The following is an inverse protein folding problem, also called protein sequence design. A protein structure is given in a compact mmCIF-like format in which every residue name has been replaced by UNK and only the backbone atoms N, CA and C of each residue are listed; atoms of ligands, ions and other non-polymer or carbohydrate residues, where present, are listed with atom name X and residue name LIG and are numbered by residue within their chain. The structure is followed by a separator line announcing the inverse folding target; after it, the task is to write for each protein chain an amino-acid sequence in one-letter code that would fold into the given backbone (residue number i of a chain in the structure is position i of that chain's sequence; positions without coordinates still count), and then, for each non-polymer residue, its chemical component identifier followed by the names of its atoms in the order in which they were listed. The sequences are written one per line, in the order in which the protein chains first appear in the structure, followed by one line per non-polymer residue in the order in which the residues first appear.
data_IF_129470446317
#
_entry.id   IF_129470446317
#
_cell.length_a   1.000
_cell.length_b   1.000
_cell.length_c   1.000
_cell.angle_alpha   90.00
_cell.angle_beta   90.00
_cell.angle_gamma   90.00
#
_symmetry.space_group_name_H-M   'P 1'
#
loop_
_entity.id
_entity.type
_entity.pdbx_description
1 polymer ?
#
# COMPACT_ATOMS: atom_id res chain seq x y z
N UNK A 1 -50.07 -9.72 63.66
CA UNK A 1 -49.34 -8.51 63.03
C UNK A 1 -49.34 -8.04 61.69
N UNK A 2 -50.54 -7.41 61.40
CA UNK A 2 -50.67 -6.25 60.04
C UNK A 2 -49.85 -5.04 60.14
N UNK A 3 -49.03 -4.67 58.81
CA UNK A 3 -48.67 -3.56 58.76
C UNK A 3 -47.97 -3.56 57.05
N UNK A 4 -48.34 -3.54 56.09
CA UNK A 4 -48.76 -2.42 55.52
C UNK A 4 -48.73 -2.23 54.17
N UNK A 5 -49.61 -2.04 53.22
CA UNK A 5 -48.94 -1.60 51.84
C UNK A 5 -49.27 -0.09 52.19
N UNK A 6 -48.30 0.76 51.67
CA UNK A 6 -48.52 1.43 50.04
C UNK A 6 -47.69 2.58 49.74
N UNK A 7 -47.64 3.32 48.64
CA UNK A 7 -46.31 3.60 48.25
C UNK A 7 -46.16 4.12 46.53
N UNK A 8 -46.67 3.87 45.62
CA UNK A 8 -46.47 4.24 44.27
C UNK A 8 -46.75 5.83 43.85
N UNK A 9 -45.82 5.82 43.63
CA UNK A 9 -45.77 7.83 43.11
C UNK A 9 -45.10 7.88 41.83
N UNK A 10 -45.75 7.54 40.61
CA UNK A 10 -45.09 8.65 39.20
C UNK A 10 -45.41 9.56 39.35
N UNK A 11 -45.09 11.03 39.15
CA UNK A 11 -45.74 11.98 38.37
C UNK A 11 -45.42 11.84 36.54
N UNK A 12 -46.44 12.15 35.87
CA UNK A 12 -47.53 12.04 34.52
C UNK A 12 -46.67 13.61 34.24
N UNK A 13 -46.47 13.34 33.12
CA UNK A 13 -46.53 14.36 31.57
C UNK A 13 -47.36 15.37 31.35
N UNK A 14 -46.74 16.42 31.27
CA UNK A 14 -47.24 17.92 30.41
C UNK A 14 -46.44 19.10 31.06
N UNK A 15 -45.93 19.58 30.17
CA UNK A 15 -46.59 20.63 28.85
C UNK A 15 -45.16 20.97 28.14
N UNK A 16 -45.82 21.07 26.81
CA UNK A 16 -44.42 21.45 25.31
C UNK A 16 -45.20 22.88 25.47
N UNK A 17 -44.75 23.76 24.94
CA UNK A 17 -44.98 24.76 23.84
C UNK A 17 -44.12 24.81 22.64
N UNK A 18 -44.55 24.76 21.73
CA UNK A 18 -44.33 24.74 20.51
C UNK A 18 -44.18 26.52 19.44
N UNK A 19 -42.76 26.94 19.46
CA UNK A 19 -42.47 27.99 18.76
C UNK A 19 -42.07 27.85 17.49
N UNK A 20 -43.14 27.74 16.59
CA UNK A 20 -43.33 28.00 15.23
C UNK A 20 -42.78 29.84 14.71
N UNK A 21 -41.99 30.08 13.60
CA UNK A 21 -41.33 31.63 13.93
C UNK A 21 -41.17 31.30 12.51
N UNK A 22 -41.88 31.95 11.16
CA UNK A 22 -41.85 31.82 9.63
C UNK A 22 -40.93 33.50 9.39
N UNK A 23 -40.51 32.96 8.39
CA UNK A 23 -39.64 33.59 7.43
C UNK A 23 -40.47 35.39 6.79
N UNK A 24 -39.78 35.91 6.70
CA UNK A 24 -39.91 36.99 5.33
C UNK A 24 -38.71 36.85 4.80
N UNK A 25 -38.83 36.63 3.50
CA UNK A 25 -37.94 37.03 2.54
C UNK A 25 -36.91 38.61 2.21
N UNK A 26 -36.03 38.39 1.97
CA UNK A 26 -35.63 39.97 1.17
C UNK A 26 -34.65 39.02 -0.29
N UNK A 27 -35.42 39.73 -1.45
CA UNK A 27 -35.42 39.61 -3.01
C UNK A 27 -34.00 40.64 -3.20
N UNK A 28 -33.61 39.99 -4.25
CA UNK A 28 -32.87 41.05 -5.35
C UNK A 28 -31.45 40.84 -4.82
N UNK A 29 -30.31 40.81 -6.11
CA UNK A 29 -30.07 40.83 -7.79
C UNK A 29 -29.39 40.47 -8.16
N UNK A 30 -29.85 39.59 -9.60
CA UNK A 30 -28.98 39.38 -10.56
C UNK A 30 -27.61 39.92 -10.96
N UNK A 31 -26.91 38.96 -11.78
CA UNK A 31 -25.47 39.23 -12.44
C UNK A 31 -25.01 37.96 -12.62
N UNK A 32 -24.79 37.13 -14.07
CA UNK A 32 -25.04 37.39 -15.49
C UNK A 32 -23.87 36.87 -15.81
N UNK A 33 -23.39 36.01 -16.27
CA UNK A 33 -22.61 35.33 -17.80
C UNK A 33 -21.88 33.92 -17.62
N UNK A 34 -22.71 33.34 -18.44
CA UNK A 34 -22.29 32.84 -19.38
C UNK A 34 -20.52 31.69 -19.55
N UNK A 35 -21.32 30.37 -19.34
CA UNK A 35 -20.94 29.48 -20.20
C UNK A 35 -20.03 29.45 -21.96
N UNK A 36 -19.48 29.25 -22.04
CA UNK A 36 -19.00 28.54 -23.48
C UNK A 36 -19.09 26.63 -23.42
N UNK A 37 -19.88 26.20 -23.96
CA UNK A 37 -20.04 24.97 -24.73
C UNK A 37 -19.36 25.51 -26.19
N UNK A 38 -18.04 24.24 -26.22
CA UNK A 38 -17.61 24.14 -27.69
C UNK A 38 -17.72 22.70 -28.06
N UNK A 39 -18.52 22.88 -29.39
CA UNK A 39 -19.28 21.86 -30.04
C UNK A 39 -18.35 21.56 -31.03
N UNK A 40 -17.85 20.53 -31.49
CA UNK A 40 -17.07 19.93 -32.61
C UNK A 40 -17.59 20.42 -33.50
N UNK A 41 -17.23 20.47 -35.17
CA UNK A 41 -17.75 20.37 -36.05
C UNK A 41 -17.26 18.97 -37.06
N UNK A 42 -17.65 18.30 -38.15
CA UNK A 42 -17.08 17.24 -38.52
C UNK A 42 -15.79 16.93 -39.36
N UNK A 43 -15.69 15.54 -39.93
CA UNK A 43 -15.45 15.32 -40.79
C UNK A 43 -14.59 15.81 -42.38
N UNK A 44 -14.12 15.74 -42.98
CA UNK A 44 -14.48 15.79 -44.90
C UNK A 44 -12.84 15.02 -45.42
N UNK A 45 -13.05 14.10 -45.63
CA UNK A 45 -12.11 13.23 -46.96
C UNK A 45 -12.23 14.17 -48.60
N UNK A 46 -11.21 14.35 -49.29
CA UNK A 46 -11.34 13.64 -50.03
C UNK A 46 -10.25 12.55 -50.68
N UNK A 47 -10.73 11.69 -51.78
CA UNK A 47 -9.58 10.66 -52.07
C UNK A 47 -9.44 11.35 -53.63
N UNK A 48 -8.10 10.33 -53.81
CA UNK A 48 -7.91 9.97 -54.97
C UNK A 48 -6.62 9.37 -55.55
N UNK A 49 -6.14 8.18 -55.35
CA UNK A 49 -5.48 7.38 -56.65
C UNK A 49 -3.81 8.19 -56.53
N UNK A 50 -2.97 7.14 -56.46
CA UNK A 50 -2.53 6.08 -57.51
C UNK A 50 -0.96 5.70 -56.93
N UNK A 51 -1.00 3.97 -57.41
CA UNK A 51 0.05 3.30 -57.91
C UNK A 51 1.10 2.92 -56.46
N UNK A 52 1.23 1.24 -55.81
CA UNK A 52 2.55 0.67 -55.39
C UNK A 52 3.39 1.04 -56.83
N UNK A 53 4.80 0.76 -56.51
CA UNK A 53 5.55 -0.45 -55.66
C UNK A 53 6.96 0.25 -54.58
N UNK A 54 6.96 -0.09 -53.48
CA UNK A 54 8.82 -0.79 -53.15
C UNK A 54 8.86 -0.64 -51.68
N UNK A 55 9.81 -1.50 -51.64
CA UNK A 55 9.67 -1.69 -49.48
C UNK A 55 11.06 -1.58 -49.03
N UNK A 56 10.88 -0.75 -48.08
CA UNK A 56 11.78 -0.27 -47.44
C UNK A 56 11.29 -0.50 -45.39
N UNK A 57 11.21 -1.54 -45.38
CA UNK A 57 11.67 -1.74 -43.48
C UNK A 57 12.54 -2.02 -43.33
N UNK A 58 13.44 -0.78 -42.82
CA UNK A 58 14.78 -1.21 -42.28
C UNK A 58 14.23 -1.46 -40.83
N UNK A 59 15.51 -2.78 -40.36
CA UNK A 59 15.34 -4.12 -40.04
C UNK A 59 15.28 -3.03 -38.30
N UNK A 60 14.48 -3.24 -37.21
CA UNK A 60 15.06 -3.64 -36.18
C UNK A 60 16.54 -4.47 -36.05
N UNK A 61 17.16 -4.30 -35.48
CA UNK A 61 18.39 -5.23 -35.38
C UNK A 61 18.26 -6.77 -34.55
N UNK A 62 18.27 -7.63 -35.50
CA UNK A 62 18.45 -9.04 -34.56
C UNK A 62 19.13 -9.15 -33.39
N UNK A 63 18.32 -9.07 -31.84
CA UNK A 63 19.05 -9.44 -30.77
C UNK A 63 19.62 -10.65 -31.00
N UNK A 64 20.82 -11.00 -30.70
CA UNK A 64 21.85 -11.86 -31.04
C UNK A 64 21.11 -12.73 -29.59
N UNK A 65 20.18 -14.17 -29.54
CA UNK A 65 19.79 -14.74 -28.43
C UNK A 65 21.19 -15.46 -28.55
N UNK A 66 21.91 -15.65 -27.15
CA UNK A 66 22.81 -16.35 -26.86
C UNK A 66 22.47 -17.90 -26.94
N UNK A 67 23.53 -18.67 -28.01
CA UNK A 67 23.12 -20.04 -28.62
C UNK A 67 22.82 -20.75 -27.43
N UNK A 68 22.09 -21.93 -27.79
CA UNK A 68 21.69 -23.03 -27.17
C UNK A 68 23.04 -23.36 -26.20
N UNK A 69 22.79 -23.24 -24.89
CA UNK A 69 24.25 -23.45 -24.22
C UNK A 69 23.72 -25.16 -23.74
N UNK A 70 24.86 -25.21 -24.44
CA UNK A 70 25.39 -26.89 -24.63
C UNK A 70 25.40 -27.59 -23.36
N UNK A 71 24.96 -29.16 -23.74
CA UNK A 71 24.36 -29.86 -22.27
C UNK A 71 25.95 -29.85 -21.41
N UNK A 72 25.87 -29.77 -20.50
CA UNK A 72 27.37 -29.63 -19.50
C UNK A 72 27.90 -31.39 -18.88
N UNK A 73 27.04 -32.46 -19.12
CA UNK A 73 27.28 -33.65 -19.36
C UNK A 73 27.61 -34.47 -20.33
N UNK A 74 27.29 -34.33 -21.56
CA UNK A 74 28.04 -35.03 -22.74
C UNK A 74 28.39 -33.79 -23.70
N UNK A 75 28.12 -32.42 -23.70
CA UNK A 75 28.55 -31.95 -24.58
C UNK A 75 28.48 -31.81 -26.36
N UNK A 76 27.34 -32.51 -26.66
CA UNK A 76 26.77 -33.02 -27.84
C UNK A 76 25.50 -32.24 -28.15
N UNK A 77 24.77 -32.30 -26.98
CA UNK A 77 23.26 -31.91 -27.63
C UNK A 77 22.72 -30.71 -26.58
N UNK A 78 22.38 -29.27 -27.44
CA UNK A 78 21.76 -28.67 -26.34
C UNK A 78 20.94 -29.23 -24.96
N UNK A 79 21.19 -28.00 -24.35
CA UNK A 79 20.50 -28.06 -23.13
C UNK A 79 19.34 -28.10 -22.54
N UNK A 80 18.28 -28.92 -23.35
CA UNK A 80 16.58 -28.60 -22.88
C UNK A 80 16.34 -28.50 -21.53
N UNK A 81 17.53 -28.81 -20.60
CA UNK A 81 16.64 -28.35 -18.96
C UNK A 81 17.80 -28.24 -18.57
N UNK A 82 17.45 -27.39 -17.25
CA UNK A 82 18.33 -27.14 -16.32
C UNK A 82 18.45 -27.64 -14.35
N UNK A 83 19.64 -27.80 -13.66
CA UNK A 83 19.82 -28.26 -12.79
C UNK A 83 19.17 -27.67 -11.51
N UNK A 84 18.67 -27.93 -10.60
CA UNK A 84 17.79 -26.87 -9.18
C UNK A 84 19.24 -26.81 -8.03
N UNK A 85 20.02 -27.84 -8.39
CA UNK A 85 21.46 -27.56 -7.60
C UNK A 85 22.67 -26.63 -8.31
N UNK A 86 22.79 -26.56 -9.38
CA UNK A 86 23.99 -25.64 -10.07
C UNK A 86 23.77 -25.09 -11.48
N UNK A 87 22.28 -25.03 -11.63
CA UNK A 87 21.98 -24.46 -12.64
C UNK A 87 22.37 -24.70 -14.14
N UNK A 88 23.28 -25.96 -14.46
CA UNK A 88 24.03 -26.91 -15.09
C UNK A 88 22.38 -26.84 -16.28
N UNK A 89 22.84 -26.99 -17.56
CA UNK A 89 22.38 -27.55 -18.23
C UNK A 89 22.63 -28.71 -18.99
N UNK A 90 21.67 -29.39 -19.17
CA UNK A 90 21.76 -30.81 -19.65
C UNK A 90 20.67 -31.09 -20.83
N UNK A 91 20.52 -32.54 -21.21
CA UNK A 91 19.98 -32.44 -22.85
C UNK A 91 19.05 -33.58 -22.22
N UNK A 92 19.09 -35.07 -21.77
CA UNK A 92 18.26 -35.78 -20.74
C UNK A 92 18.47 -36.15 -19.30
N UNK A 93 17.46 -37.23 -19.19
CA UNK A 93 17.49 -37.69 -17.95
C UNK A 93 18.26 -38.85 -17.70
N UNK A 94 18.83 -39.32 -18.68
CA UNK A 94 20.07 -40.21 -18.56
C UNK A 94 21.57 -39.07 -17.97
N UNK A 95 21.59 -37.83 -18.99
CA UNK A 95 22.76 -36.90 -18.16
C UNK A 95 22.09 -36.48 -17.02
N UNK A 96 20.87 -35.88 -16.29
CA UNK A 96 20.86 -35.70 -15.25
C UNK A 96 21.25 -36.74 -14.08
N UNK A 97 20.52 -38.25 -14.63
CA UNK A 97 21.64 -39.39 -13.56
C UNK A 97 22.90 -39.09 -13.15
N UNK A 98 23.74 -39.17 -14.52
CA UNK A 98 25.49 -38.60 -14.52
C UNK A 98 25.80 -37.48 -13.87
N UNK A 99 24.74 -36.72 -13.55
CA UNK A 99 25.29 -35.29 -13.10
C UNK A 99 24.69 -35.14 -11.81
N UNK A 100 23.74 -36.02 -11.32
CA UNK A 100 23.29 -35.88 -9.74
C UNK A 100 24.88 -36.84 -9.26
N UNK A 101 25.23 -37.94 -9.65
CA UNK A 101 26.26 -38.66 -9.05
C UNK A 101 27.72 -38.33 -8.65
N UNK A 102 27.84 -37.59 -9.97
CA UNK A 102 28.93 -36.72 -10.15
C UNK A 102 29.19 -35.30 -9.91
N UNK A 103 27.78 -34.74 -8.41
CA UNK A 103 27.38 -33.53 -8.60
C UNK A 103 28.79 -33.28 -7.68
N UNK A 104 29.36 -32.05 -7.61
CA UNK A 104 30.35 -31.16 -7.09
C UNK A 104 29.86 -31.09 -5.59
N UNK A 105 30.53 -31.53 -4.22
CA UNK A 105 29.78 -31.26 -3.07
C UNK A 105 29.69 -29.57 -2.82
N UNK A 106 28.60 -29.77 -2.15
CA UNK A 106 28.10 -28.29 -2.17
C UNK A 106 29.03 -27.40 -1.96
N UNK A 107 29.26 -25.88 -2.69
CA UNK A 107 30.46 -24.86 -1.88
C UNK A 107 29.69 -25.06 -0.88
N UNK A 108 30.46 -24.56 0.39
CA UNK A 108 30.22 -24.69 1.88
C UNK A 108 29.53 -23.21 1.73
N UNK A 109 28.17 -23.19 1.67
CA UNK A 109 27.71 -21.30 2.28
C UNK A 109 28.70 -20.29 2.62
N UNK A 110 28.90 -19.52 2.03
CA UNK A 110 29.59 -18.63 2.40
C UNK A 110 28.99 -18.06 3.79
N UNK A 111 29.66 -18.78 5.13
CA UNK A 111 29.65 -18.40 6.18
C UNK A 111 30.12 -16.27 5.86
N UNK A 112 28.67 -15.72 6.04
CA UNK A 112 29.04 -14.17 6.22
C UNK A 112 30.66 -14.05 7.42
N UNK A 113 31.55 -13.12 7.02
CA UNK A 113 32.45 -13.66 8.16
C UNK A 113 31.84 -13.49 9.43
N UNK A 114 31.69 -14.14 10.36
CA UNK A 114 31.57 -13.54 12.09
C UNK A 114 32.60 -11.94 11.91
N UNK A 115 32.10 -11.27 12.33
CA UNK A 115 32.51 -10.30 12.59
C UNK A 115 32.89 -10.58 14.04
N UNK A 116 34.54 -9.93 14.05
CA UNK A 116 35.30 -9.97 15.52
C UNK A 116 34.54 -9.12 16.46
N UNK A 117 33.68 -10.14 17.11
CA UNK A 117 33.10 -9.61 18.56
C UNK A 117 33.56 -8.44 19.60
N UNK A 118 33.30 -6.84 18.91
CA UNK A 118 33.32 -5.67 19.45
C UNK A 118 31.75 -5.33 18.91
N UNK A 119 31.13 -5.62 19.95
CA UNK A 119 30.17 -5.16 20.23
C UNK A 119 29.94 -3.54 20.98
N UNK A 120 30.38 -2.99 19.84
CA UNK A 120 30.20 -1.45 20.03
C UNK A 120 28.15 -1.62 19.22
N UNK A 121 27.22 -0.92 19.98
CA UNK A 121 26.09 -1.06 19.30
C UNK A 121 26.08 -0.67 17.88
N UNK A 122 25.31 -1.29 17.24
CA UNK A 122 25.15 -0.61 15.79
C UNK A 122 24.61 0.90 15.97
N UNK A 123 25.15 1.67 15.51
CA UNK A 123 24.88 3.17 16.03
C UNK A 123 23.21 3.57 15.68
N UNK A 124 22.74 3.33 16.82
CA UNK A 124 21.07 3.12 16.61
C UNK A 124 20.39 4.39 16.22
N UNK A 125 20.73 5.32 15.07
CA UNK A 125 20.21 6.03 14.61
C UNK A 125 19.65 4.73 13.06
N UNK A 126 18.47 3.87 13.68
CA UNK A 126 17.74 3.13 13.09
C UNK A 126 17.09 3.88 11.97
N UNK A 127 17.58 3.40 10.67
CA UNK A 127 16.73 3.88 9.27
C UNK A 127 15.32 3.80 9.59
N UNK A 128 14.24 3.33 10.66
CA UNK A 128 13.02 3.35 10.80
C UNK A 128 12.55 4.10 10.73
N UNK A 129 11.59 5.14 10.23
CA UNK A 129 11.19 6.40 10.41
C UNK A 129 10.31 6.47 11.76
N UNK A 130 9.79 4.78 12.28
CA UNK A 130 9.35 5.43 13.41
C UNK A 130 10.03 4.82 14.70
N UNK A 131 10.69 4.86 14.90
CA UNK A 131 12.10 4.59 16.14
C UNK A 131 11.63 5.93 16.78
N UNK A 132 11.43 7.09 16.66
CA UNK A 132 11.27 8.32 17.24
C UNK A 132 10.17 8.28 18.12
N UNK A 133 8.92 7.48 17.47
CA UNK A 133 7.98 6.97 18.91
C UNK A 133 8.21 6.27 19.96
N UNK A 134 9.41 5.16 19.66
CA UNK A 134 9.53 4.68 20.64
C UNK A 134 10.45 5.67 21.81
N UNK A 135 11.12 6.49 21.30
CA UNK A 135 12.08 7.34 22.14
C UNK A 135 11.33 7.75 22.96
N UNK A 136 9.96 8.64 22.76
CA UNK A 136 8.79 8.93 23.44
C UNK A 136 7.83 8.42 24.55
N UNK A 137 8.60 7.07 24.46
CA UNK A 137 6.85 6.04 24.63
C UNK A 137 6.84 6.15 26.54
N UNK A 138 7.23 7.46 27.27
CA UNK A 138 6.72 8.03 28.66
C UNK A 138 5.58 8.86 27.94
N UNK A 139 5.53 9.68 26.78
CA UNK A 139 4.78 10.96 26.71
C UNK A 139 3.09 9.57 26.16
N UNK A 140 3.72 8.46 25.58
CA UNK A 140 1.99 7.98 25.26
C UNK A 140 2.01 7.00 26.34
N UNK A 141 2.76 6.71 27.44
CA UNK A 141 2.06 5.85 28.87
C UNK A 141 1.51 7.01 29.22
N UNK A 142 1.99 8.27 29.40
CA UNK A 142 0.57 9.25 30.01
C UNK A 142 -0.34 9.24 29.39
N UNK A 143 -0.26 9.67 28.08
CA UNK A 143 -1.79 9.69 27.29
C UNK A 143 -2.43 8.76 27.85
N UNK A 144 -2.29 7.18 27.86
CA UNK A 144 -2.92 6.01 28.24
C UNK A 144 -3.10 5.72 29.46
N UNK A 145 -2.79 6.93 30.72
CA UNK A 145 -3.12 6.65 31.80
C UNK A 145 -3.98 7.65 31.62
N UNK A 146 -4.55 8.98 30.99
CA UNK A 146 -5.22 9.87 30.83
C UNK A 146 -6.57 9.61 30.78
N UNK A 147 -6.39 8.62 29.04
CA UNK A 147 -7.42 8.11 28.49
C UNK A 147 -7.17 6.69 28.49
N UNK A 148 -7.76 5.73 30.10
CA UNK A 148 -7.98 4.59 29.95
C UNK A 148 -8.68 3.66 28.78
N UNK A 149 -9.48 4.40 28.42
CA UNK A 149 -10.04 3.64 27.16
C UNK A 149 -9.62 3.65 26.02
N UNK A 150 -8.68 4.36 25.76
CA UNK A 150 -7.80 4.65 24.43
C UNK A 150 -7.37 3.41 24.08
N UNK A 151 -6.69 3.02 24.56
CA UNK A 151 -6.32 1.36 24.52
C UNK A 151 -6.81 0.45 23.29
N UNK A 152 -8.11 0.24 24.22
CA UNK A 152 -8.75 -0.60 24.00
C UNK A 152 -9.70 -0.27 22.62
N UNK A 153 -10.02 1.40 22.49
CA UNK A 153 -10.58 1.68 20.94
C UNK A 153 -9.02 1.75 20.06
N UNK A 154 -8.10 1.78 19.99
CA UNK A 154 -6.87 1.85 19.42
C UNK A 154 -6.45 0.21 18.64
N UNK A 155 -6.96 -0.31 19.19
CA UNK A 155 -7.02 -2.03 18.92
C UNK A 155 -8.12 -2.41 18.44
N UNK A 156 -9.24 -1.98 18.51
CA UNK A 156 -10.35 -2.22 17.67
C UNK A 156 -10.50 -1.47 16.40
N UNK A 157 -9.78 -0.21 16.31
CA UNK A 157 -9.46 0.20 14.98
C UNK A 157 -8.53 -0.70 14.28
N UNK A 158 -7.09 -1.23 15.26
CA UNK A 158 -6.33 -2.04 14.34
C UNK A 158 -7.09 -3.59 13.88
N UNK A 159 -7.68 -3.92 14.88
CA UNK A 159 -8.82 -5.23 14.30
C UNK A 159 -9.38 -4.80 13.22
N UNK A 160 -10.16 -3.89 12.62
CA UNK A 160 -10.81 -3.55 11.74
C UNK A 160 -9.64 -3.48 10.47
N UNK A 161 -8.64 -3.18 10.11
CA UNK A 161 -7.42 -3.55 9.32
C UNK A 161 -7.20 -4.75 8.93
N UNK A 162 -6.81 -5.87 9.83
CA UNK A 162 -6.75 -6.94 9.98
C UNK A 162 -8.04 -8.13 9.15
N UNK A 163 -7.27 -9.28 8.26
CA UNK A 163 -8.57 -10.01 7.76
C UNK A 163 -9.26 -10.38 9.13
N UNK A 164 -10.77 -10.65 8.69
CA UNK A 164 -11.69 -11.21 9.86
C UNK A 164 -11.15 -12.74 10.28
N UNK A 165 -11.19 -13.16 11.17
CA UNK A 165 -10.35 -14.79 11.28
C UNK A 165 -11.12 -15.94 10.46
N UNK A 166 -12.18 -15.58 10.57
CA UNK A 166 -13.16 -16.49 9.19
C UNK A 166 -13.16 -16.55 7.82
N UNK A 167 -12.39 -15.60 7.14
CA UNK A 167 -11.97 -15.22 6.04
C UNK A 167 -11.60 -16.31 5.44
N UNK A 168 -12.38 -16.52 4.30
CA UNK A 168 -11.60 -17.92 3.02
C UNK A 168 -10.43 -17.62 3.02
N UNK A 169 -9.42 -18.17 2.57
CA UNK A 169 -8.46 -18.00 1.86
C UNK A 169 -8.66 -17.56 0.58
N UNK A 170 -7.72 -16.54 0.38
CA UNK A 170 -7.83 -15.50 -1.09
C UNK A 170 -7.89 -16.63 -2.13
N UNK A 171 -8.27 -16.45 -3.08
CA UNK A 171 -8.98 -17.65 -4.42
C UNK A 171 -7.38 -17.10 -4.47
N UNK A 172 -5.99 -18.12 -4.39
CA UNK A 172 -4.63 -18.17 -4.66
C UNK A 172 -4.37 -19.26 -5.47
N UNK A 173 -5.47 -20.18 -5.99
CA UNK A 173 -5.15 -21.53 -7.04
C UNK A 173 -5.42 -21.07 -8.15
N UNK A 174 -4.09 -21.09 -8.83
CA UNK A 174 -3.52 -21.14 -10.02
C UNK A 174 -4.59 -20.79 -11.06
N UNK A 175 -4.72 -19.72 -11.18
CA UNK A 175 -5.28 -18.53 -12.85
C UNK A 175 -4.95 -19.80 -14.11
N UNK A 176 -4.30 -20.76 -14.27
CA UNK A 176 -3.92 -21.28 -15.51
C UNK A 176 -5.08 -22.45 -15.61
N UNK A 177 -6.10 -22.31 -15.28
CA UNK A 177 -6.83 -23.56 -15.93
C UNK A 177 -8.64 -23.06 -15.55
N UNK A 178 -8.76 -21.73 -15.77
CA UNK A 178 -10.24 -21.45 -16.40
C UNK A 178 -10.03 -21.36 -17.71
N UNK A 179 -9.90 -22.22 -18.66
CA UNK A 179 -9.77 -21.59 -19.94
C UNK A 179 -10.24 -23.11 -20.69
N UNK A 180 -11.32 -24.42 -19.78
CA UNK A 180 -11.75 -25.12 -20.82
C UNK A 180 -12.88 -25.49 -20.03
N UNK A 181 -13.78 -24.82 -19.93
CA UNK A 181 -15.54 -26.01 -20.08
C UNK A 181 -16.26 -24.35 -20.46
N UNK A 182 -16.36 -23.65 -21.62
CA UNK A 182 -17.35 -23.04 -22.56
C UNK A 182 -18.69 -23.79 -22.66
N UNK A 183 -19.54 -24.06 -21.49
CA UNK A 183 -20.89 -24.66 -21.61
C UNK A 183 -21.48 -24.67 -19.71
N UNK A 184 -21.82 -23.01 -19.33
CA UNK A 184 -22.96 -23.09 -18.72
C UNK A 184 -23.93 -22.07 -19.08
N UNK A 185 -25.42 -21.75 -19.31
CA UNK A 185 -25.95 -20.94 -19.54
C UNK A 185 -26.25 -19.99 -18.82
N UNK A 186 -26.17 -18.52 -19.51
CA UNK A 186 -26.14 -17.51 -18.27
C UNK A 186 -27.68 -17.78 -17.84
N UNK A 187 -28.30 -18.05 -17.08
CA UNK A 187 -29.37 -17.39 -16.26
C UNK A 187 -29.62 -16.07 -16.57
N UNK A 188 -30.66 -15.44 -17.10
CA UNK A 188 -31.17 -14.35 -18.02
C UNK A 188 -32.21 -13.67 -16.67
N UNK A 189 -31.48 -13.38 -15.31
CA UNK A 189 -32.41 -12.66 -14.23
C UNK A 189 -31.48 -11.57 -14.29
N UNK A 190 -31.99 -10.39 -14.30
CA UNK A 190 -31.22 -8.96 -14.20
C UNK A 190 -32.01 -8.49 -12.80
N UNK A 191 -31.37 -9.38 -11.66
CA UNK A 191 -31.77 -9.30 -10.23
C UNK A 191 -30.41 -8.46 -9.95
N UNK A 192 -30.84 -7.10 -9.27
CA UNK A 192 -29.70 -6.36 -8.26
C UNK A 192 -28.96 -6.53 -6.93
N UNK A 193 -28.57 -8.06 -7.08
CA UNK A 193 -28.11 -8.73 -6.10
C UNK A 193 -26.46 -9.02 -5.91
N UNK A 194 -25.73 -7.86 -7.02
CA UNK A 194 -24.41 -7.83 -6.91
C UNK A 194 -23.56 -6.88 -5.62
N UNK A 195 -25.29 -5.79 -5.14
CA UNK A 195 -24.79 -4.94 -4.07
C UNK A 195 -24.46 -5.06 -3.08
N UNK A 196 -24.27 -6.38 -2.44
CA UNK A 196 -24.47 -6.87 -0.80
C UNK A 196 -23.00 -8.24 -0.64
N UNK A 197 -22.60 -8.58 -1.94
CA UNK A 197 -21.57 -9.34 -1.53
C UNK A 197 -20.64 -8.83 -1.07
N UNK A 198 -20.40 -8.34 0.31
CA UNK A 198 -18.92 -8.21 0.97
C UNK A 198 -18.16 -8.55 0.32
N UNK A 199 -17.00 -7.63 -0.16
CA UNK A 199 -15.84 -7.91 -1.24
C UNK A 199 -14.98 -9.29 -0.27
N UNK A 200 -14.41 -9.73 -0.64
CA UNK A 200 -13.68 -10.96 -0.37
C UNK A 200 -12.12 -9.83 0.49
N UNK A 201 -11.80 -10.25 1.89
CA UNK A 201 -10.63 -9.85 2.11
C UNK A 201 -9.58 -9.63 1.39
N UNK A 202 -9.13 -8.25 1.37
CA UNK A 202 -8.09 -7.16 0.77
C UNK A 202 -7.50 -6.40 1.54
N UNK A 203 -5.73 -6.21 1.25
CA UNK A 203 -5.13 -4.85 1.98
C UNK A 203 -5.83 -3.97 1.95
N UNK A 204 -6.27 -3.63 0.96
CA UNK A 204 -7.00 -2.32 0.50
C UNK A 204 -8.05 -2.47 1.33
N UNK A 205 -9.33 -3.68 1.50
CA UNK A 205 -10.38 -3.37 1.84
C UNK A 205 -10.01 -3.00 3.90
N UNK A 206 -8.74 -3.73 4.45
CA UNK A 206 -8.63 -3.59 5.64
C UNK A 206 -7.97 -2.23 5.61
N UNK A 207 -7.59 -1.92 4.71
CA UNK A 207 -7.34 0.16 4.92
C UNK A 207 -8.25 0.97 5.37
N UNK A 208 -9.27 0.45 4.05
CA UNK A 208 -10.68 1.63 4.18
C UNK A 208 -11.52 1.40 5.17
N UNK A 209 -11.31 0.28 6.04
CA UNK A 209 -12.22 0.07 7.11
C UNK A 209 -11.72 0.56 8.33
N UNK A 210 -10.67 0.33 8.62
CA UNK A 210 -9.21 1.16 9.42
C UNK A 210 -9.57 2.57 9.72
N UNK A 211 -9.44 3.07 8.16
CA UNK A 211 -9.90 4.84 7.75
C UNK A 211 -11.09 4.97 8.90
N UNK A 212 -11.92 4.11 7.79
CA UNK A 212 -13.39 4.36 8.67
C UNK A 212 -13.54 4.47 9.83
N UNK A 213 -13.09 3.37 10.65
CA UNK A 213 -13.51 3.01 11.86
C UNK A 213 -12.46 4.13 12.94
N UNK A 214 -11.46 4.65 12.72
CA UNK A 214 -10.20 5.67 12.52
C UNK A 214 -11.10 7.66 12.42
N UNK A 215 -11.77 7.44 11.70
CA UNK A 215 -13.12 8.91 11.58
C UNK A 215 -13.89 8.73 12.57
N UNK A 216 -14.28 7.44 12.70
CA UNK A 216 -15.52 7.64 13.59
C UNK A 216 -14.99 7.60 14.89
N UNK A 217 -14.19 6.99 15.09
CA UNK A 217 -13.29 7.57 16.68
C UNK A 217 -13.01 8.79 17.03
N UNK A 218 -12.46 9.15 16.09
CA UNK A 218 -12.20 10.89 15.65
C UNK A 218 -13.24 11.73 16.04
N UNK A 219 -14.36 11.25 15.69
CA UNK A 219 -15.32 12.30 15.27
C UNK A 219 -16.51 12.38 17.07
N UNK A 220 -16.08 10.67 17.96
CA UNK A 220 -16.69 10.69 19.10
C UNK A 220 -16.44 11.94 20.54
N UNK A 221 -17.71 12.63 20.59
CA UNK A 221 -17.73 13.50 21.35
C UNK A 221 -17.05 13.04 22.96
N UNK A 222 -16.90 11.64 23.02
CA UNK A 222 -16.29 11.38 24.56
C UNK A 222 -15.09 11.53 24.90
N UNK A 223 -14.58 11.50 25.67
CA UNK A 223 -13.01 11.16 26.26
C UNK A 223 -12.00 10.23 25.62
N UNK A 224 -12.65 9.00 25.25
CA UNK A 224 -12.01 8.19 24.33
C UNK A 224 -11.77 9.09 23.09
N UNK A 225 -12.62 9.45 21.90
CA UNK A 225 -12.43 10.50 21.15
C UNK A 225 -11.27 11.45 21.23
N UNK A 226 -11.26 12.16 22.22
CA UNK A 226 -10.56 13.34 22.76
C UNK A 226 -9.11 12.66 22.96
N UNK A 227 -8.88 11.56 23.26
CA UNK A 227 -7.52 10.35 23.21
C UNK A 227 -7.02 10.27 22.33
N UNK A 228 -8.02 9.42 21.18
CA UNK A 228 -7.68 9.04 19.35
C UNK A 228 -7.21 10.44 19.13
N UNK A 229 -7.68 11.74 19.25
CA UNK A 229 -7.40 12.99 18.51
C UNK A 229 -5.55 13.49 19.37
N UNK A 230 -5.53 13.59 20.15
CA UNK A 230 -4.35 13.53 20.92
C UNK A 230 -3.43 12.73 20.60
N UNK A 231 -3.98 11.31 20.63
CA UNK A 231 -2.77 10.78 20.01
C UNK A 231 -1.98 10.30 18.57
N UNK A 232 -3.31 10.54 18.13
CA UNK A 232 -2.82 10.95 16.44
C UNK A 232 -1.91 12.56 16.28
N UNK A 233 -2.46 13.79 17.17
CA UNK A 233 -1.41 14.79 16.97
C UNK A 233 -0.39 14.66 17.13
N UNK A 234 -0.05 13.67 18.57
CA UNK A 234 1.47 13.71 19.10
C UNK A 234 2.36 12.59 18.16
N UNK A 235 1.71 11.16 17.75
CA UNK A 235 1.99 10.43 16.63
C UNK A 235 2.79 12.11 15.30
N UNK A 236 1.71 12.35 14.43
CA UNK A 236 1.83 13.32 13.38
C UNK A 236 3.28 14.52 13.86
N UNK A 237 3.56 15.12 15.33
CA UNK A 237 4.35 15.71 15.80
C UNK A 237 5.49 15.52 15.64
N UNK A 238 5.63 14.28 16.60
CA UNK A 238 6.72 13.16 16.35
C UNK A 238 7.86 13.38 14.82
N UNK A 239 6.67 12.31 14.10
CA UNK A 239 7.31 12.07 12.67
C UNK A 239 7.91 13.13 12.09
N UNK A 240 6.76 14.30 11.95
CA UNK A 240 7.44 15.13 11.42
C UNK A 240 8.76 16.03 12.10
N UNK A 241 8.71 16.32 13.67
CA UNK A 241 9.96 16.64 13.87
C UNK A 241 11.36 15.54 13.87
N UNK A 242 11.02 14.11 13.25
CA UNK A 242 11.91 13.79 13.06
C UNK A 242 12.21 14.42 11.16
N UNK A 243 11.17 14.02 10.83
CA UNK A 243 11.49 14.63 8.93
C UNK A 243 12.40 16.03 8.48
N UNK A 244 12.09 16.87 9.67
CA UNK A 244 12.72 18.02 9.74
C UNK A 244 14.04 17.95 10.31
N UNK A 245 14.60 17.34 11.45
CA UNK A 245 15.76 17.19 11.63
C UNK A 245 16.55 16.36 10.61
N UNK A 246 16.00 15.38 10.02
CA UNK A 246 16.73 14.18 8.59
C UNK A 246 16.66 15.44 7.78
N UNK A 247 15.41 16.22 7.20
CA UNK A 247 15.98 17.51 6.37
C UNK A 247 17.27 18.28 6.47
N UNK A 248 16.97 18.97 7.93
CA UNK A 248 18.24 19.48 7.89
C UNK A 248 19.89 19.12 7.88
N UNK A 249 19.90 18.06 8.10
CA UNK A 249 21.35 16.95 8.13
C UNK A 249 21.27 17.06 6.92
N UNK A 250 20.68 16.89 6.13
CA UNK A 250 20.59 17.12 4.54
C UNK A 250 20.98 17.67 3.98
N UNK A 251 20.24 19.17 4.43
CA UNK A 251 20.47 20.61 4.03
C UNK A 251 22.14 20.60 4.37
N UNK A 252 22.44 21.04 5.27
CA UNK A 252 23.56 20.96 6.23
C UNK A 252 24.75 20.15 5.10
N UNK A 253 24.99 19.34 5.22
CA UNK A 253 25.76 18.52 4.06
C UNK A 253 25.73 18.86 2.82
N UNK A 254 24.44 18.92 1.96
CA UNK A 254 24.47 19.57 0.60
C UNK A 254 25.58 21.12 0.63
N UNK A 255 25.01 21.75 1.90
CA UNK A 255 25.53 23.17 1.79
C UNK A 255 27.29 23.26 2.06
N UNK A 256 27.72 21.90 2.55
CA UNK A 256 28.85 21.78 2.77
C UNK A 256 29.68 21.02 1.45
N UNK A 257 29.05 19.96 1.10
CA UNK A 257 29.53 19.64 -0.65
C UNK A 257 29.93 20.59 -1.62
N UNK A 258 28.97 21.68 -1.81
CA UNK A 258 28.71 22.68 -2.63
C UNK A 258 29.81 23.57 -2.60
N UNK A 259 29.97 23.86 -1.75
CA UNK A 259 31.20 25.14 -0.76
C UNK A 259 32.19 24.52 -1.39
N UNK A 260 32.94 23.22 -1.20
CA UNK A 260 33.50 22.66 -1.35
C UNK A 260 34.02 22.43 -2.91
N UNK A 261 33.21 22.14 -3.63
CA UNK A 261 32.82 22.39 -4.68
C UNK A 261 33.17 23.78 -5.24
N UNK A 262 32.61 24.64 -4.84
CA UNK A 262 32.77 25.87 -5.33
C UNK A 262 34.35 26.22 -5.12
N UNK A 263 35.15 25.81 -4.68
CA UNK A 263 36.46 25.86 -3.68
C UNK A 263 37.60 25.41 -4.97
N UNK A 264 36.84 23.95 -4.96
CA UNK A 264 38.33 23.30 -6.27
C UNK A 264 37.81 23.49 -7.47
N UNK A 265 36.35 24.24 -8.19
CA UNK A 265 36.26 25.02 -9.08
C UNK A 265 37.33 26.20 -9.61
N UNK A 266 37.91 26.87 -8.08
CA UNK A 266 38.18 27.99 -8.28
C UNK A 266 40.03 27.72 -8.39
N UNK A 267 40.33 26.92 -7.77
CA UNK A 267 41.47 26.25 -7.45
C UNK A 267 41.72 25.59 -9.20
N UNK A 268 40.89 25.15 -9.78
CA UNK A 268 40.87 24.30 -11.23
C UNK A 268 41.19 25.66 -11.72
N UNK A 269 40.50 26.95 -12.43
CA UNK A 269 40.29 27.73 -13.51
C UNK A 269 41.50 28.74 -13.20
N UNK A 270 42.69 28.85 -11.84
CA UNK A 270 43.20 30.05 -11.60
C UNK A 270 44.88 28.92 -12.09
N UNK A 271 45.30 27.95 -12.89
CA UNK A 271 46.00 27.18 -13.70
C UNK A 271 45.83 27.53 -15.09
#
# INVERSE_FOLDING_TARGET
MSLGQEGNSNPSLSDMPVAEGSNPALQSTMLGASSPERTAPPASDPAATDTTPGPEADPFPPQKRPGPKVCGVCGTQPGKYKCPRCSMPYCSVACNKQHKENHPPDPPKPERPSAPNNAQPPDSDSADPYSILLEHRDTFQHLFKKYSSLAAELTRIQEMTLPPSDAPDPPGGNAANMGRNRQQPWIKDGGNMARNRQQPWTKDVGLRRGVEALRKARTDPSDTGDGVREFCELVKLLLNKRTESIDKVREEVVAEETKQIERLLREEGGR
#
